data_IF_698260158353
#
_entry.id   IF_698260158353
#
_cell.length_a   1.000
_cell.length_b   1.000
_cell.length_c   1.000
_cell.angle_alpha   90.00
_cell.angle_beta   90.00
_cell.angle_gamma   90.00
#
_symmetry.space_group_name_H-M   'P 1'
#
loop_
_entity.id
_entity.type
_entity.pdbx_description
1 polymer ?
#
# COMPACT_ATOMS: atom_id res chain seq x y z
N UNK A 1 13.67 10.67 8.72
CA UNK A 1 12.34 10.06 8.40
C UNK A 1 12.35 8.41 9.43
N UNK A 2 11.14 8.20 9.29
CA UNK A 2 11.00 6.50 9.65
C UNK A 2 10.28 5.75 8.95
N UNK A 3 10.79 4.53 8.38
CA UNK A 3 10.21 3.99 7.57
C UNK A 3 10.11 2.52 7.90
N UNK A 4 9.22 1.78 7.99
CA UNK A 4 8.71 0.34 8.40
C UNK A 4 7.77 -0.60 7.43
N UNK A 5 8.10 -1.85 7.58
CA UNK A 5 7.24 -2.81 6.88
C UNK A 5 6.50 -3.80 7.96
N UNK A 6 5.21 -3.33 8.13
CA UNK A 6 4.44 -4.46 9.14
C UNK A 6 3.21 -5.23 8.47
N UNK A 7 2.44 -5.82 9.21
CA UNK A 7 1.54 -6.32 8.79
C UNK A 7 0.41 -5.71 9.16
N UNK A 8 -0.90 -5.51 8.53
CA UNK A 8 -2.37 -4.64 9.16
C UNK A 8 -3.22 -5.88 8.98
N UNK A 9 -3.79 -5.99 9.79
CA UNK A 9 -5.23 -6.94 10.25
C UNK A 9 -6.17 -6.87 9.19
N UNK A 10 -6.64 -6.96 8.57
CA UNK A 10 -7.76 -7.24 7.88
C UNK A 10 -8.83 -8.17 8.49
N UNK A 11 -10.48 -8.15 7.51
CA UNK A 11 -11.21 -9.37 7.86
C UNK A 11 -10.65 -10.52 7.02
N UNK A 12 -9.43 -10.41 6.32
CA UNK A 12 -9.39 -11.76 5.32
C UNK A 12 -8.35 -12.19 5.83
N UNK A 13 -7.20 -11.51 6.20
CA UNK A 13 -6.06 -11.75 6.88
C UNK A 13 -4.73 -10.90 7.00
N UNK A 14 -3.68 -11.15 7.18
CA UNK A 14 -2.89 -9.66 7.41
C UNK A 14 -2.12 -9.13 6.21
N UNK A 15 -2.53 -7.70 6.05
CA UNK A 15 -2.23 -7.01 5.11
C UNK A 15 -0.84 -6.28 5.04
N UNK A 16 0.62 -6.88 4.90
CA UNK A 16 2.20 -6.37 4.43
C UNK A 16 1.85 -5.18 4.09
N UNK A 17 2.35 -3.87 4.35
CA UNK A 17 2.37 -2.21 4.43
C UNK A 17 3.69 -2.14 4.96
N UNK A 18 3.78 -1.18 3.97
CA UNK A 18 5.50 -0.12 3.60
C UNK A 18 4.75 1.03 4.41
N UNK A 19 4.96 1.56 5.73
CA UNK A 19 4.77 2.78 6.25
C UNK A 19 6.00 3.65 6.20
N UNK A 20 5.72 5.39 6.19
CA UNK A 20 6.71 6.21 5.80
C UNK A 20 6.27 6.90 6.36
N UNK A 21 6.69 7.62 7.37
CA UNK A 21 6.49 9.26 8.04
C UNK A 21 7.66 10.01 8.41
N UNK A 22 7.50 11.31 8.98
CA UNK A 22 8.61 11.91 9.45
C UNK A 22 8.50 12.03 11.29
N UNK A 23 9.47 11.94 11.80
CA UNK A 23 10.03 11.86 13.07
C UNK A 23 8.97 12.21 14.24
N UNK A 24 8.72 12.87 13.56
CA UNK A 24 7.90 13.51 14.77
C UNK A 24 6.38 14.40 14.17
N UNK A 25 5.18 13.69 14.91
CA UNK A 25 3.72 13.69 14.70
C UNK A 25 3.38 14.67 15.78
N UNK A 26 1.76 14.90 15.45
CA UNK A 26 1.22 13.93 14.68
C UNK A 26 0.61 14.46 13.04
N UNK A 27 0.81 13.72 12.14
CA UNK A 27 0.31 13.96 10.52
C UNK A 27 -0.69 13.33 10.23
N UNK A 28 -1.32 13.98 8.65
CA UNK A 28 -2.68 13.41 8.62
C UNK A 28 -2.02 12.33 7.59
N UNK A 29 -2.74 10.90 7.93
CA UNK A 29 -2.35 9.74 6.56
C UNK A 29 -2.69 10.52 5.37
N UNK A 30 -2.30 9.38 4.76
CA UNK A 30 -2.39 9.36 3.70
C UNK A 30 -2.40 8.10 2.75
N UNK A 31 -2.99 7.04 2.07
CA UNK A 31 -3.21 5.73 1.85
C UNK A 31 -2.80 5.65 0.41
N UNK A 32 -1.63 5.50 0.01
CA UNK A 32 -1.27 5.55 -1.04
C UNK A 32 -1.37 4.46 -2.14
N UNK A 33 -2.32 3.84 -2.67
CA UNK A 33 -3.09 2.35 -3.27
C UNK A 33 -2.24 2.51 -4.41
N UNK A 34 -1.48 1.05 -4.79
CA UNK A 34 -0.67 0.53 -5.94
C UNK A 34 -1.33 0.41 -6.90
N UNK A 35 -0.08 0.44 -8.39
CA UNK A 35 -0.86 0.02 -9.16
C UNK A 35 -0.69 -0.99 -9.87
N UNK A 36 -1.09 -1.55 -10.91
CA UNK A 36 -0.95 -3.11 -11.26
C UNK A 36 0.13 -4.34 -10.86
N UNK A 37 1.37 -3.37 -11.39
CA UNK A 37 2.71 -4.11 -10.96
C UNK A 37 2.93 -4.18 -9.64
N UNK A 38 2.19 -3.87 -8.57
CA UNK A 38 2.05 -3.97 -7.00
C UNK A 38 3.89 -3.14 -6.55
N UNK A 39 3.79 -3.15 -5.31
CA UNK A 39 4.52 -2.59 -4.43
C UNK A 39 6.25 -2.85 -4.81
N UNK A 40 6.94 -1.89 -5.35
CA UNK A 40 7.91 -1.83 -5.71
C UNK A 40 8.77 -0.22 -5.14
N UNK A 41 9.95 -0.54 -5.45
CA UNK A 41 10.92 0.81 -5.06
C UNK A 41 10.20 1.98 -5.75
N UNK A 42 9.65 1.81 -6.74
CA UNK A 42 9.23 3.63 -7.71
C UNK A 42 8.07 3.64 -6.30
N UNK A 43 7.30 2.75 -5.72
CA UNK A 43 5.90 3.04 -4.94
C UNK A 43 6.76 3.59 -3.39
N UNK A 44 7.56 3.01 -3.50
CA UNK A 44 8.25 4.07 -1.83
C UNK A 44 9.03 4.77 -2.13
N UNK A 45 9.29 4.87 -2.92
CA UNK A 45 10.31 6.38 -3.49
C UNK A 45 8.94 7.32 -3.20
N UNK A 46 7.54 7.35 -3.73
CA UNK A 46 6.49 8.22 -3.98
C UNK A 46 6.03 8.19 -2.34
N UNK A 47 5.92 7.15 -1.70
CA UNK A 47 5.75 7.24 -0.44
C UNK A 47 6.37 8.04 0.58
N UNK A 48 7.91 8.00 0.15
CA UNK A 48 9.43 8.68 0.75
C UNK A 48 8.85 10.18 0.14
N UNK A 49 8.80 10.65 -0.69
CA UNK A 49 8.47 11.80 -1.03
C UNK A 49 6.81 12.57 -0.16
N UNK A 50 5.98 11.92 -0.13
CA UNK A 50 5.09 12.12 0.42
C UNK A 50 5.29 12.35 2.18
N UNK A 51 5.71 11.27 2.50
CA UNK A 51 6.39 11.73 3.83
C UNK A 51 7.22 12.93 4.29
N UNK A 52 8.06 13.28 3.69
CA UNK A 52 8.93 14.13 3.70
C UNK A 52 8.13 15.65 3.41
N UNK A 53 7.04 15.57 2.79
CA UNK A 53 6.48 16.99 2.97
C UNK A 53 5.26 17.12 4.46
N UNK A 54 5.02 16.06 5.48
CA UNK A 54 4.40 15.45 6.48
C UNK A 54 3.50 15.15 6.19
N UNK A 55 3.19 13.85 5.71
CA UNK A 55 2.56 12.86 5.87
C UNK A 55 2.67 11.48 6.67
N UNK A 56 1.80 10.82 6.91
CA UNK A 56 1.98 9.16 7.50
C UNK A 56 1.01 8.49 6.31
N UNK A 57 2.56 7.46 5.64
CA UNK A 57 1.81 7.56 4.57
C UNK A 57 1.55 5.48 4.17
N UNK A 58 0.46 5.31 4.22
CA UNK A 58 0.87 3.97 4.35
C UNK A 58 0.29 3.13 2.68
N UNK A 59 1.68 2.52 2.18
CA UNK A 59 1.29 1.80 1.19
C UNK A 59 1.24 0.09 1.19
N UNK A 60 -0.07 -0.37 1.08
CA UNK A 60 -0.32 -1.65 1.44
C UNK A 60 -0.22 -2.71 0.39
N UNK A 61 0.24 -4.15 0.72
CA UNK A 61 0.33 -4.77 -0.74
C UNK A 61 -1.30 -5.43 -0.74
N UNK A 62 -2.20 -4.46 -1.76
CA UNK A 62 -3.70 -5.34 -2.17
C UNK A 62 -3.48 -6.28 -2.72
N UNK A 63 -2.24 -6.87 -3.01
CA UNK A 63 -2.15 -8.61 -3.43
C UNK A 63 -2.26 -9.71 -2.47
N UNK A 64 -2.11 -8.85 -0.79
CA UNK A 64 -1.84 -9.89 0.35
C UNK A 64 -1.90 -11.28 -0.02
N UNK A 65 -4.14 -11.29 -0.33
CA UNK A 65 -4.75 -12.04 -0.59
C UNK A 65 -4.40 -13.52 -1.66
N UNK A 66 -3.09 -13.48 -2.31
CA UNK A 66 -2.77 -14.18 -3.49
C UNK A 66 -1.19 -14.37 -2.72
N UNK A 67 -0.77 -14.52 -1.61
CA UNK A 67 0.57 -14.20 -0.65
C UNK A 67 1.58 -13.01 -0.86
N UNK A 68 2.61 -13.34 -0.29
CA UNK A 68 3.47 -12.22 -0.28
C UNK A 68 4.85 -12.51 -1.40
N UNK A 69 4.49 -13.53 -2.01
CA UNK A 69 5.26 -13.34 -3.35
C UNK A 69 4.59 -12.91 -4.76
N UNK A 70 4.46 -11.24 -4.52
CA UNK A 70 3.67 -10.23 -4.95
C UNK A 70 4.60 -9.28 -5.48
N UNK A 71 5.54 -9.28 -5.72
CA UNK A 71 6.24 -8.24 -6.36
C UNK A 71 7.48 -8.77 -7.42
N UNK A 72 6.95 -7.87 -8.59
CA UNK A 72 7.15 -8.16 -9.75
C UNK A 72 8.05 -7.21 -9.90
N UNK A 73 9.04 -8.23 -11.32
CA UNK A 73 10.26 -7.57 -11.76
C UNK A 73 10.09 -6.24 -12.66
N UNK A 74 11.21 -6.06 -13.21
CA UNK A 74 10.86 -5.31 -14.91
C UNK A 74 10.43 -6.02 -15.86
N UNK A 75 10.42 -7.70 -16.02
CA UNK A 75 9.68 -8.23 -16.82
C UNK A 75 8.00 -8.07 -16.90
N UNK A 76 7.78 -7.65 -15.85
CA UNK A 76 6.36 -7.93 -15.47
C UNK A 76 5.75 -6.68 -16.77
N UNK A 77 6.11 -5.56 -17.15
CA UNK A 77 5.71 -5.05 -18.34
C UNK A 77 6.10 -5.19 -19.78
N UNK A 78 6.63 -6.56 -19.88
CA UNK A 78 6.84 -7.05 -20.89
C UNK A 78 5.70 -8.08 -21.58
N UNK A 79 4.88 -7.92 -23.14
CA UNK A 79 4.23 -8.83 -23.34
C UNK A 79 4.62 -10.28 -23.19
N UNK A 80 4.01 -10.66 -23.17
CA UNK A 80 3.95 -12.49 -23.09
C UNK A 80 4.82 -13.20 -21.99
N UNK A 81 5.54 -11.86 -21.49
CA UNK A 81 6.50 -12.85 -19.90
C UNK A 81 5.94 -13.38 -19.31
N UNK A 82 6.02 -14.51 -18.91
CA UNK A 82 5.84 -15.38 -17.36
C UNK A 82 5.14 -14.80 -16.01
N UNK A 83 5.69 -13.48 -15.94
CA UNK A 83 5.83 -12.47 -14.79
C UNK A 83 4.47 -11.63 -14.80
N UNK A 84 4.16 -11.14 -15.91
CA UNK A 84 2.81 -10.25 -16.55
C UNK A 84 1.59 -11.57 -16.47
N UNK A 85 1.84 -12.58 -16.87
CA UNK A 85 0.78 -13.39 -16.84
C UNK A 85 0.60 -13.89 -15.28
N UNK A 86 1.40 -13.92 -14.63
CA UNK A 86 1.15 -13.86 -12.93
C UNK A 86 0.17 -13.24 -12.32
N UNK A 87 1.09 -11.80 -12.89
CA UNK A 87 0.39 -10.35 -12.36
C UNK A 87 -1.16 -10.37 -12.81
N UNK A 88 -1.42 -10.52 -13.63
CA UNK A 88 -2.70 -10.35 -14.77
C UNK A 88 -3.61 -11.40 -13.72
N UNK A 89 -2.90 -12.80 -13.58
CA UNK A 89 -3.97 -13.58 -12.86
C UNK A 89 -4.47 -12.90 -11.19
N UNK A 90 -3.47 -12.40 -10.76
CA UNK A 90 -3.61 -11.73 -9.16
C UNK A 90 -4.55 -10.98 -9.11
N UNK A 91 -4.32 -10.23 -10.21
CA UNK A 91 -5.12 -9.09 -10.54
C UNK A 91 -6.64 -9.02 -11.11
N UNK A 92 -6.94 -10.15 -11.62
CA UNK A 92 -8.07 -10.56 -12.10
C UNK A 92 -9.17 -11.03 -10.95
N UNK A 93 -8.38 -11.22 -9.97
CA UNK A 93 -9.51 -11.85 -9.03
C UNK A 93 -9.66 -10.46 -7.69
N UNK A 94 -9.20 -9.44 -8.26
CA UNK A 94 -9.80 -8.30 -7.13
C UNK A 94 -10.66 -7.62 -7.41
N UNK A 95 -11.45 -7.09 -6.35
CA UNK A 95 -12.27 -6.41 -6.64
C UNK A 95 -12.90 -5.39 -5.57
N UNK A 96 -13.88 -4.42 -6.38
CA UNK A 96 -13.89 -3.32 -5.15
C UNK A 96 -14.26 -3.57 -3.65
N UNK A 97 -15.37 -4.68 -3.22
CA UNK A 97 -15.68 -5.15 -1.71
C UNK A 97 -14.31 -5.53 -1.12
N UNK A 98 -13.49 -6.40 -1.83
CA UNK A 98 -12.46 -6.69 -0.64
C UNK A 98 -11.35 -5.43 -0.10
N UNK A 99 -11.05 -4.52 -1.57
CA UNK A 99 -10.36 -3.70 -1.05
C UNK A 99 -10.73 -2.34 -0.40
N UNK A 100 -12.31 -2.05 -0.24
CA UNK A 100 -12.91 -1.38 0.46
C UNK A 100 -12.83 -1.89 2.24
N UNK A 101 -12.50 -3.52 2.49
CA UNK A 101 -12.49 -4.19 3.81
C UNK A 101 -11.15 -4.15 4.20
N UNK A 102 -10.01 -3.57 2.93
CA UNK A 102 -8.79 -3.41 2.86
C UNK A 102 -8.53 -1.83 3.33
N UNK A 103 -8.93 -1.35 3.03
CA UNK A 103 -9.09 0.33 3.52
C UNK A 103 -9.31 0.61 5.33
N UNK A 104 -10.69 0.09 5.46
CA UNK A 104 -11.21 -0.35 6.52
C UNK A 104 -10.88 -0.77 7.87
N UNK A 105 -9.55 -1.60 7.52
CA UNK A 105 -8.51 -2.35 8.07
C UNK A 105 -7.65 -1.40 8.27
N UNK A 106 -6.81 -0.33 7.40
CA UNK A 106 -6.21 1.01 7.04
C UNK A 106 -6.69 1.85 8.15
N UNK A 107 -7.69 2.34 8.32
CA UNK A 107 -8.43 3.44 8.75
C UNK A 107 -8.27 2.85 10.08
N UNK A 108 -8.70 1.47 10.72
CA UNK A 108 -8.45 1.15 11.96
C UNK A 108 -7.37 1.03 12.84
N UNK A 109 -6.15 0.95 11.76
CA UNK A 109 -5.16 0.87 12.05
C UNK A 109 -4.50 2.29 12.87
N UNK A 110 -4.80 3.26 11.62
CA UNK A 110 -4.43 4.90 11.36
C UNK A 110 -5.11 5.28 12.64
N UNK A 111 -6.21 4.79 12.79
CA UNK A 111 -6.76 5.62 14.31
C UNK A 111 -6.00 5.25 15.49
N UNK A 112 -5.42 4.54 15.68
CA UNK A 112 -4.94 3.61 17.12
C UNK A 112 -3.41 3.97 17.16
N UNK A 113 -2.55 5.00 15.91
CA UNK A 113 -1.86 5.50 16.41
C UNK A 113 -1.43 7.15 16.28
N UNK A 114 -0.67 7.04 17.63
CA UNK A 114 -0.48 8.11 18.13
C UNK A 114 0.21 9.62 17.01
N UNK A 115 1.00 9.04 16.47
CA UNK A 115 1.41 9.72 14.95
C UNK A 115 0.59 9.92 13.87
N UNK A 116 -0.75 9.53 14.33
CA UNK A 116 -1.68 9.82 12.86
C UNK A 116 -2.46 11.00 13.47
N UNK A 117 -2.53 12.19 12.87
CA UNK A 117 -3.65 12.87 13.20
C UNK A 117 -4.87 12.97 12.87
N UNK A 118 -5.77 12.88 13.71
CA UNK A 118 -7.46 12.13 13.67
C UNK A 118 -7.87 13.62 13.02
N UNK A 119 -8.43 13.20 11.70
CA UNK A 119 -9.53 14.31 10.55
C UNK A 119 -9.66 13.41 9.67
N UNK A 120 -10.15 13.81 8.29
CA UNK A 120 -10.10 13.02 7.43
C UNK A 120 -8.68 12.85 6.47
N UNK A 121 -8.65 11.64 6.29
CA UNK A 121 -7.55 10.75 5.84
C UNK A 121 -7.73 10.87 4.29
N UNK A 122 -6.29 10.85 3.75
CA UNK A 122 -6.36 11.31 2.25
C UNK A 122 -5.98 9.67 1.56
N UNK A 123 -6.34 10.16 -0.24
CA UNK A 123 -5.95 8.57 -0.63
C UNK A 123 -5.41 9.68 -2.15
N UNK A 124 -4.40 8.77 -2.42
CA UNK A 124 -3.44 8.83 -3.45
C UNK A 124 -3.28 7.81 -4.48
N UNK A 125 -3.60 7.37 -5.77
CA UNK A 125 -3.59 6.19 -6.52
C UNK A 125 -2.22 6.45 -7.22
N UNK A 126 -1.14 5.70 -7.45
CA UNK A 126 -0.33 5.41 -8.14
C UNK A 126 -1.18 5.36 -9.29
N UNK A 127 -0.66 5.88 -10.20
CA UNK A 127 -0.95 5.66 -12.16
C UNK A 127 0.02 4.70 -12.64
N UNK A 128 0.56 3.96 -13.20
CA UNK A 128 1.39 3.46 -14.19
C UNK A 128 1.91 4.94 -15.02
#
# INVERSE_FOLDING_TARGET
>A
MIEQTLDIATGDGEMETFICRPERGPFPAVFLLMDAPGIREELKDMARRLGTVGYYVLLPNLYYRAGRDTIYGPSVLEEGSAERGRMRAVRSKMSIPPVMNDIAGMLAFADRQKEVRRGPAGFVMATA
#
